data_IF_154501585519
#
_entry.id   IF_154501585519
#
_cell.length_a   1.000
_cell.length_b   1.000
_cell.length_c   1.000
_cell.angle_alpha   90.00
_cell.angle_beta   90.00
_cell.angle_gamma   90.00
#
_symmetry.space_group_name_H-M   'P 1'
#
loop_
_entity.id
_entity.type
_entity.pdbx_description
1 polymer ?
#
# COMPACT_ATOMS: atom_id res chain seq x y z
N UNK A 1 -3.03 3.18 -2.70
CA UNK A 1 -2.10 4.20 -3.64
C UNK A 1 -2.68 3.74 -4.87
N UNK A 2 -2.71 4.54 -5.50
CA UNK A 2 -3.29 4.54 -7.04
C UNK A 2 -2.56 4.15 -8.11
N UNK A 3 -0.99 4.49 -8.02
CA UNK A 3 0.29 4.40 -8.59
C UNK A 3 0.68 2.72 -9.11
N UNK A 4 -0.14 1.50 -8.60
CA UNK A 4 0.48 0.11 -8.70
C UNK A 4 0.63 -0.02 -10.84
N UNK A 5 0.41 0.69 -11.33
CA UNK A 5 0.64 0.44 -12.56
C UNK A 5 1.17 1.56 -13.41
N UNK A 6 2.04 2.59 -12.66
CA UNK A 6 2.62 3.70 -13.18
C UNK A 6 4.28 3.29 -13.22
N UNK A 7 5.11 4.06 -13.91
CA UNK A 7 6.61 3.99 -13.73
C UNK A 7 7.06 5.35 -12.85
N UNK A 8 7.97 5.47 -12.45
CA UNK A 8 8.73 6.63 -12.37
C UNK A 8 8.95 7.55 -13.45
N UNK A 9 9.25 8.76 -12.68
CA UNK A 9 9.57 9.69 -13.84
C UNK A 9 10.79 9.75 -14.30
N UNK A 10 11.91 9.27 -13.21
CA UNK A 10 13.32 9.11 -13.53
C UNK A 10 13.71 8.11 -14.55
N UNK A 11 13.26 7.20 -14.53
CA UNK A 11 13.48 6.13 -15.52
C UNK A 11 13.04 5.78 -16.49
N UNK A 12 11.52 5.39 -16.28
CA UNK A 12 10.53 4.87 -17.02
C UNK A 12 10.11 3.60 -17.14
N UNK A 13 10.38 3.07 -15.75
CA UNK A 13 10.78 1.57 -15.79
C UNK A 13 10.49 1.16 -14.30
N UNK A 14 10.82 1.78 -13.65
CA UNK A 14 10.68 1.15 -11.86
C UNK A 14 9.05 1.52 -11.60
N UNK A 15 8.30 0.15 -10.87
CA UNK A 15 6.47 0.39 -11.04
C UNK A 15 7.01 1.42 -9.58
N UNK A 16 6.01 2.33 -9.31
CA UNK A 16 6.02 3.67 -8.24
C UNK A 16 5.88 3.25 -6.96
N UNK A 17 4.71 1.78 -6.69
CA UNK A 17 4.19 1.42 -5.86
C UNK A 17 5.74 0.47 -5.41
N UNK A 18 6.13 -0.12 -6.11
CA UNK A 18 7.33 -1.13 -5.36
C UNK A 18 8.73 0.13 -5.04
N UNK A 19 8.83 1.15 -6.15
CA UNK A 19 9.84 2.40 -5.30
C UNK A 19 9.50 2.93 -4.49
N UNK A 20 8.07 2.68 -3.81
CA UNK A 20 7.24 3.52 -2.39
C UNK A 20 7.56 2.19 -1.65
N UNK A 21 7.65 0.97 -1.60
CA UNK A 21 7.98 -0.10 -0.74
C UNK A 21 9.42 -0.07 -0.62
N UNK A 22 9.95 -0.21 -1.50
CA UNK A 22 11.82 0.10 -1.17
C UNK A 22 11.98 1.38 -0.36
N UNK A 23 11.80 2.32 -0.75
CA UNK A 23 11.76 3.85 0.14
C UNK A 23 11.46 3.93 1.56
N UNK A 24 10.01 2.50 1.80
CA UNK A 24 9.71 2.80 2.95
C UNK A 24 10.69 1.44 4.01
N UNK A 25 11.23 0.60 3.20
CA UNK A 25 12.04 -0.61 3.83
C UNK A 25 12.82 0.48 4.16
N UNK A 26 13.74 1.81 3.42
CA UNK A 26 14.86 1.95 4.01
C UNK A 26 14.90 2.80 4.97
N UNK A 27 13.26 3.64 5.27
CA UNK A 27 13.25 4.55 6.04
C UNK A 27 13.11 3.48 7.32
N UNK A 28 12.41 2.77 7.22
CA UNK A 28 11.87 1.65 8.72
C UNK A 28 12.63 0.80 9.20
N UNK A 29 14.10 0.14 8.14
CA UNK A 29 15.32 0.03 8.80
C UNK A 29 16.38 0.74 8.45
N UNK A 30 16.38 2.16 8.89
CA UNK A 30 17.42 3.44 9.30
C UNK A 30 17.55 3.60 10.79
N UNK A 31 18.88 3.35 10.66
CA UNK A 31 19.42 3.69 12.03
C UNK A 31 19.22 4.44 12.94
N UNK A 32 19.19 5.79 12.73
CA UNK A 32 18.35 6.87 13.03
C UNK A 32 17.05 6.81 13.72
N UNK A 33 16.32 6.11 13.02
CA UNK A 33 14.62 6.24 12.88
C UNK A 33 14.14 4.86 13.88
N UNK A 34 15.05 3.97 14.14
CA UNK A 34 14.61 2.74 14.96
C UNK A 34 13.76 2.88 15.42
N UNK A 35 13.78 4.11 16.62
CA UNK A 35 12.73 4.47 17.50
C UNK A 35 11.52 5.27 17.26
N UNK A 36 11.63 5.79 16.32
CA UNK A 36 10.46 6.36 15.40
C UNK A 36 9.52 5.86 15.02
N UNK A 37 8.45 5.84 15.40
CA UNK A 37 7.19 4.96 14.62
C UNK A 37 7.21 5.98 13.29
N UNK A 38 6.06 5.61 12.49
CA UNK A 38 5.89 5.58 11.49
C UNK A 38 4.45 5.88 10.95
N UNK A 39 3.74 7.14 10.65
CA UNK A 39 2.27 7.20 10.29
C UNK A 39 2.49 7.11 8.59
N UNK A 40 1.73 5.70 8.21
CA UNK A 40 1.85 6.05 6.93
C UNK A 40 0.48 6.19 6.05
N UNK A 41 0.23 7.15 5.12
CA UNK A 41 -0.49 7.58 4.51
C UNK A 41 -0.38 6.69 3.46
N UNK A 42 -1.42 5.76 2.89
CA UNK A 42 -1.89 5.28 1.77
C UNK A 42 -2.89 6.04 1.32
N UNK A 43 -2.53 7.18 0.76
CA UNK A 43 -3.22 8.00 -0.19
C UNK A 43 -3.82 8.03 -1.98
N UNK A 44 -5.12 8.64 -2.15
CA UNK A 44 -5.21 8.63 -3.72
C UNK A 44 -6.55 7.27 -3.39
N UNK A 45 -7.02 6.87 -2.09
CA UNK A 45 -8.01 6.25 -2.73
C UNK A 45 -9.25 6.04 -2.99
N UNK A 46 -9.45 7.61 -3.41
CA UNK A 46 -10.91 7.42 -4.88
C UNK A 46 -10.34 7.31 -6.20
N UNK A 47 -8.70 7.58 -6.28
CA UNK A 47 -7.93 7.00 -7.96
C UNK A 47 -8.04 5.68 -7.72
N UNK A 48 -8.32 5.00 -6.98
CA UNK A 48 -7.77 3.56 -6.11
C UNK A 48 -8.83 2.52 -6.90
N UNK A 49 -10.07 3.32 -6.44
CA UNK A 49 -11.11 2.58 -6.61
C UNK A 49 -11.40 2.90 -7.85
N UNK A 50 -11.73 3.77 -8.60
CA UNK A 50 -11.72 4.02 -10.15
C UNK A 50 -10.95 2.98 -11.02
N UNK A 51 -9.95 2.54 -10.59
CA UNK A 51 -8.92 2.55 -11.35
C UNK A 51 -9.34 1.06 -11.32
N UNK A 52 -9.58 0.51 -9.94
CA UNK A 52 -10.20 -1.43 -9.63
C UNK A 52 -11.31 -1.78 -10.32
N UNK A 53 -12.64 -0.34 -10.17
CA UNK A 53 -14.03 -0.85 -10.77
C UNK A 53 -13.55 -0.94 -12.53
N UNK A 54 -12.76 0.15 -12.80
CA UNK A 54 -12.38 0.64 -13.94
C UNK A 54 -11.94 -0.94 -14.91
N UNK A 55 -11.48 -1.64 -14.44
CA UNK A 55 -11.09 -3.18 -14.57
C UNK A 55 -9.91 -3.06 -16.08
N UNK A 56 -9.68 -2.15 -16.54
CA UNK A 56 -8.55 -2.04 -17.54
C UNK A 56 -7.17 -2.44 -17.65
N UNK A 57 -7.00 -2.23 -15.79
CA UNK A 57 -5.34 -2.36 -15.23
C UNK A 57 -5.42 -3.38 -14.15
N UNK A 58 -5.33 -4.59 -14.02
CA UNK A 58 -5.36 -5.14 -12.65
C UNK A 58 -4.35 -5.25 -12.12
N UNK A 59 -4.08 -5.88 -11.04
CA UNK A 59 -2.88 -5.13 -9.76
C UNK A 59 -2.12 -6.27 -10.03
N UNK A 60 -2.93 -8.11 -10.56
CA UNK A 60 -1.78 -9.09 -10.59
C UNK A 60 -1.33 -8.70 -11.27
N UNK A 61 -1.14 -8.07 -12.31
CA UNK A 61 -0.31 -8.16 -13.69
C UNK A 61 1.18 -7.15 -12.94
N UNK A 62 0.87 -6.41 -12.32
CA UNK A 62 2.34 -5.71 -11.39
C UNK A 62 2.60 -6.65 -10.38
N UNK A 63 1.55 -6.75 -9.59
CA UNK A 63 2.00 -8.04 -8.23
C UNK A 63 1.06 -8.78 -8.41
N UNK A 64 1.85 -10.20 -8.69
CA UNK A 64 1.39 -11.79 -9.63
C UNK A 64 0.71 -12.34 -7.93
N UNK A 65 0.67 -11.93 -6.34
CA UNK A 65 0.88 -12.21 -5.01
C UNK A 65 -0.78 -11.56 -4.73
N UNK A 66 -1.28 -10.66 -5.41
CA UNK A 66 -2.62 -9.89 -5.59
C UNK A 66 -3.96 -11.04 -6.05
N UNK A 67 -2.91 -12.18 -7.17
CA UNK A 67 -4.26 -13.10 -7.42
C UNK A 67 -4.56 -13.85 -6.38
N UNK A 68 -4.20 -14.41 -5.79
CA UNK A 68 -4.28 -15.32 -4.17
C UNK A 68 -4.12 -14.28 -2.98
N UNK A 69 -4.30 -13.22 -3.06
CA UNK A 69 -4.93 -12.30 -1.96
C UNK A 69 -6.12 -12.51 -1.09
N UNK A 70 -6.16 -12.69 -0.11
CA UNK A 70 -7.61 -12.46 0.91
C UNK A 70 -7.45 -11.08 2.10
N UNK A 71 -8.48 -10.78 2.07
CA UNK A 71 -8.92 -9.73 2.97
C UNK A 71 -9.28 -10.28 4.16
N UNK A 72 -8.39 -9.84 5.37
CA UNK A 72 -8.13 -10.37 7.06
C UNK A 72 -9.58 -9.90 7.63
N UNK A 73 -9.96 -11.22 8.24
CA UNK A 73 -11.30 -11.12 8.73
C UNK A 73 -11.26 -9.86 9.47
N UNK A 74 -10.23 -9.09 9.63
CA UNK A 74 -10.17 -8.05 11.34
C UNK A 74 -10.67 -6.78 10.23
N UNK A 75 -10.51 -7.16 8.88
CA UNK A 75 -10.47 -5.83 8.04
C UNK A 75 -11.65 -5.19 7.98
N UNK A 76 -12.03 -4.44 8.64
CA UNK A 76 -12.98 -2.82 8.66
C UNK A 76 -13.08 -1.66 7.19
N UNK A 77 -13.45 -2.54 6.62
CA UNK A 77 -14.31 -2.22 4.89
C UNK A 77 -15.31 -0.54 5.38
N UNK A 78 -15.39 0.73 4.56
CA UNK A 78 -16.14 1.58 4.85
C UNK A 78 -17.22 1.13 4.20
N UNK A 79 -18.69 1.62 5.11
CA UNK A 79 -19.74 1.30 4.61
C UNK A 79 -19.91 1.84 3.15
N UNK A 80 -20.91 0.57 2.31
CA UNK A 80 -21.11 0.43 0.80
C UNK A 80 -19.56 0.73 -0.30
N UNK A 81 -18.54 0.34 0.24
CA UNK A 81 -17.74 0.06 -0.24
C UNK A 81 -17.70 -1.54 -0.87
N UNK A 82 -16.90 -1.27 -2.61
CA UNK A 82 -17.16 -2.30 -3.75
C UNK A 82 -16.15 -3.41 -2.73
N UNK A 83 -16.58 -4.26 -2.92
CA UNK A 83 -15.28 -5.78 -2.15
C UNK A 83 -14.00 -5.66 -2.56
N UNK A 84 -13.42 -5.16 -4.11
CA UNK A 84 -12.70 -5.07 -5.27
C UNK A 84 -11.81 -4.40 -4.51
N UNK A 85 -12.55 -2.87 -4.25
CA UNK A 85 -12.35 -1.68 -3.93
C UNK A 85 -10.84 -1.99 -2.57
N UNK A 86 -11.77 -2.84 -1.25
CA UNK A 86 -11.44 -3.22 -0.14
C UNK A 86 -10.38 -4.22 -0.85
N UNK A 87 -10.51 -5.25 -1.35
CA UNK A 87 -9.50 -6.41 -1.60
C UNK A 87 -8.27 -5.28 -1.84
N UNK A 88 -8.28 -4.31 -2.72
CA UNK A 88 -6.89 -4.20 -3.36
C UNK A 88 -6.56 -2.93 -2.44
N UNK A 89 -7.20 -2.00 -1.84
CA UNK A 89 -6.56 -1.12 -0.29
C UNK A 89 -5.87 -2.38 0.87
N UNK A 90 -6.77 -2.95 1.16
CA UNK A 90 -6.00 -3.81 1.99
C UNK A 90 -4.60 -5.23 1.55
N UNK A 91 -5.05 -5.21 0.67
CA UNK A 91 -3.30 -5.84 -0.39
C UNK A 91 -2.51 -4.76 -0.07
N UNK A 92 -2.48 -3.57 -0.66
CA UNK A 92 -1.28 -2.45 -0.59
C UNK A 92 -0.83 -2.52 0.51
N UNK A 93 -2.06 -2.02 1.76
CA UNK A 93 -1.60 -1.61 2.93
C UNK A 93 -0.79 -2.79 3.27
N UNK A 94 -1.24 -4.14 3.25
CA UNK A 94 -0.64 -5.50 3.74
C UNK A 94 1.17 -5.76 3.26
N UNK A 95 0.97 -5.19 2.24
CA UNK A 95 2.64 -4.89 1.19
C UNK A 95 3.98 -3.64 2.33
N UNK A 96 3.31 -2.94 2.86
CA UNK A 96 4.00 -2.46 3.47
C UNK A 96 4.11 -2.66 4.87
N UNK A 97 2.91 -3.47 5.63
CA UNK A 97 2.94 -4.04 6.93
C UNK A 97 3.70 -4.92 7.02
N UNK A 98 4.14 -5.96 5.77
CA UNK A 98 4.80 -7.00 5.63
C UNK A 98 6.66 -6.69 5.94
N UNK A 99 7.20 -5.39 5.76
CA UNK A 99 8.09 -4.09 5.78
C UNK A 99 8.20 -4.06 7.21
N UNK A 100 6.60 -3.75 7.96
CA UNK A 100 7.28 -3.37 9.09
C UNK A 100 7.61 -4.08 10.55
N UNK A 101 6.52 -5.63 9.67
CA UNK A 101 6.43 -6.59 10.88
C UNK A 101 7.78 -8.01 10.65
N UNK A 102 8.35 -7.42 10.09
CA UNK A 102 9.68 -8.04 9.36
C UNK A 102 11.05 -7.94 10.59
N UNK A 103 10.78 -6.81 11.08
CA UNK A 103 11.97 -6.37 11.86
C UNK A 103 11.82 -6.37 13.21
N UNK A 104 10.76 -6.39 13.77
CA UNK A 104 10.05 -6.74 15.03
C UNK A 104 10.87 -6.45 15.90
N UNK A 105 11.67 -5.50 16.70
CA UNK A 105 11.99 -5.76 18.51
C UNK A 105 11.18 -4.49 18.79
N UNK A 106 10.11 -4.30 18.66
CA UNK A 106 8.99 -3.69 19.84
C UNK A 106 9.67 -2.44 19.56
N UNK A 107 10.59 -1.76 19.27
CA UNK A 107 10.98 0.14 19.82
C UNK A 107 9.86 0.89 19.01
N UNK A 108 9.10 0.71 17.61
CA UNK A 108 8.67 1.78 16.50
C UNK A 108 7.44 1.08 16.18
N UNK A 109 6.21 1.15 15.33
CA UNK A 109 5.15 0.82 15.27
C UNK A 109 4.69 1.46 13.82
N UNK A 110 4.20 1.05 12.76
CA UNK A 110 3.48 1.66 11.99
C UNK A 110 2.06 1.74 11.89
N UNK A 111 1.81 2.97 11.69
CA UNK A 111 0.24 2.90 11.33
C UNK A 111 -0.26 3.53 10.68
N UNK A 112 -1.04 2.96 9.74
CA UNK A 112 -1.34 2.79 8.32
C UNK A 112 -2.80 3.60 8.38
N UNK A 113 -2.75 4.44 7.85
CA UNK A 113 -4.40 5.40 7.26
C UNK A 113 -4.71 5.36 6.13
N UNK A 114 -5.93 4.75 5.75
CA UNK A 114 -6.61 5.23 3.74
C UNK A 114 -6.96 6.76 4.02
N UNK A 115 -6.24 7.44 3.25
CA UNK A 115 -6.51 9.03 2.82
C UNK A 115 -6.83 8.93 1.48
N UNK A 116 -7.43 10.42 1.22
CA UNK A 116 -7.50 11.35 0.10
C UNK A 116 -7.57 12.79 0.25
N UNK A 117 -6.40 12.71 -0.19
CA UNK A 117 -6.20 14.36 -0.01
C UNK A 117 -6.19 15.67 -1.09
N UNK A 118 -7.29 15.53 -1.74
CA UNK A 118 -8.25 16.31 -2.26
C UNK A 118 -8.96 16.77 -1.48
N UNK A 119 -9.67 17.03 0.15
CA UNK A 119 -10.10 18.22 1.16
C UNK A 119 -8.85 19.16 1.44
#
# INVERSE_FOLDING_TARGET
CSSYNMVIREDNNTNRLRESLDLFESIWNNRWLRTISIILFLNKQDMLAEKVLAGKSKIEDYFPEYANYTVPEDATPDAGEDPKVTRAKFFIRDLFLRISTATGDGKHYCYPHFTCAVD
#
